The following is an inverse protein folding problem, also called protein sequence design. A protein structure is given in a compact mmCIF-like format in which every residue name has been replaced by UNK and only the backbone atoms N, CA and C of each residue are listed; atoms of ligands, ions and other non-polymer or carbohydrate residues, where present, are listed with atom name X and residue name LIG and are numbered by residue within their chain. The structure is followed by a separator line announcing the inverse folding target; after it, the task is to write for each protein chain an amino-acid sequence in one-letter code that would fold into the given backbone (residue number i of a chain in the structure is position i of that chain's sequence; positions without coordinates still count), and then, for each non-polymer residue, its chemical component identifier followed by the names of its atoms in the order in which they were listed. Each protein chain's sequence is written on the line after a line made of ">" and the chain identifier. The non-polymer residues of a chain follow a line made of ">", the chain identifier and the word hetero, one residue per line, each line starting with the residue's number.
data_IF_477007381215
#
_entry.id   IF_477007381215
#
_cell.length_a   1.000
_cell.length_b   1.000
_cell.length_c   1.000
_cell.angle_alpha   90.00
_cell.angle_beta   90.00
_cell.angle_gamma   90.00
#
_symmetry.space_group_name_H-M   'P 1'
#
loop_
_entity.id
_entity.type
_entity.pdbx_description
1 polymer ?
#
# COMPACT_ATOMS: atom_id res chain seq x y z
N UNK A 1 11.32 15.46 -6.14
CA UNK A 1 11.26 15.19 -7.94
C UNK A 1 11.97 14.52 -7.62
N UNK A 2 12.03 13.14 -7.93
CA UNK A 2 13.38 12.53 -8.12
C UNK A 2 14.11 13.09 -9.43
N UNK A 3 15.52 12.91 -9.41
CA UNK A 3 16.09 13.47 -11.19
C UNK A 3 16.38 12.18 -12.11
N UNK A 4 16.13 12.34 -13.07
CA UNK A 4 16.41 11.21 -14.03
C UNK A 4 18.24 10.38 -13.73
N UNK A 5 18.81 11.24 -13.17
CA UNK A 5 19.55 10.75 -12.77
C UNK A 5 19.94 9.68 -11.85
N UNK A 6 19.31 9.75 -10.39
CA UNK A 6 19.06 9.30 -9.48
C UNK A 6 18.34 8.13 -9.68
N UNK A 7 17.57 7.85 -10.94
CA UNK A 7 16.95 6.42 -11.12
C UNK A 7 17.83 5.62 -11.83
N UNK A 8 18.88 6.24 -12.67
CA UNK A 8 19.92 5.31 -13.20
C UNK A 8 20.82 4.64 -12.14
N UNK A 9 20.93 5.78 -11.46
CA UNK A 9 21.96 5.58 -10.36
C UNK A 9 21.53 4.22 -9.02
N UNK A 10 19.96 3.81 -9.29
CA UNK A 10 19.35 3.19 -8.13
C UNK A 10 19.32 1.91 -9.21
N UNK A 11 18.92 1.64 -10.53
CA UNK A 11 19.54 0.57 -11.50
C UNK A 11 20.54 0.16 -11.41
N UNK A 12 21.79 0.84 -11.72
CA UNK A 12 23.14 0.55 -11.67
C UNK A 12 23.79 -0.08 -10.19
N UNK A 13 23.15 0.29 -9.35
CA UNK A 13 23.23 -0.15 -8.03
C UNK A 13 22.93 -1.61 -7.55
N UNK A 14 21.54 -1.78 -8.26
CA UNK A 14 20.75 -2.85 -7.90
C UNK A 14 21.25 -3.56 -9.31
N UNK A 15 21.56 -3.43 -10.38
CA UNK A 15 22.50 -4.33 -11.44
C UNK A 15 23.96 -4.72 -10.60
N UNK A 16 24.15 -4.55 -10.00
CA UNK A 16 25.62 -4.34 -9.43
C UNK A 16 25.61 -5.34 -8.54
N UNK A 17 24.66 -5.39 -7.83
CA UNK A 17 24.47 -6.24 -6.72
C UNK A 17 24.12 -7.61 -6.73
N UNK A 18 22.79 -7.60 -8.08
CA UNK A 18 22.38 -8.60 -8.50
C UNK A 18 23.30 -9.40 -9.27
N UNK A 19 24.23 -8.69 -10.30
CA UNK A 19 25.22 -9.28 -10.97
C UNK A 19 26.46 -9.85 -10.13
N UNK A 20 26.60 -9.66 -8.98
CA UNK A 20 27.40 -9.78 -7.91
C UNK A 20 26.94 -11.33 -7.32
N UNK A 21 25.85 -11.62 -7.16
CA UNK A 21 25.59 -13.08 -6.68
C UNK A 21 25.54 -14.04 -7.75
N UNK A 22 25.87 -13.83 -8.83
CA UNK A 22 25.63 -14.92 -10.06
C UNK A 22 27.12 -15.29 -10.05
N UNK A 23 26.89 -16.95 -10.35
CA UNK A 23 27.93 -17.69 -10.36
C UNK A 23 28.72 -17.86 -11.75
N UNK A 24 29.12 -18.16 -12.05
CA UNK A 24 30.43 -18.36 -13.22
C UNK A 24 29.36 -18.71 -14.56
N UNK A 25 28.73 -17.89 -15.70
CA UNK A 25 28.08 -18.23 -16.74
C UNK A 25 26.10 -18.07 -16.46
N UNK A 26 25.55 -17.49 -15.44
CA UNK A 26 24.44 -17.48 -15.17
C UNK A 26 24.43 -15.67 -15.48
N UNK A 27 25.54 -14.84 -15.89
CA UNK A 27 25.26 -13.69 -16.44
C UNK A 27 24.91 -13.82 -18.10
N UNK A 28 25.73 -14.71 -18.51
CA UNK A 28 24.70 -14.92 -19.92
C UNK A 28 23.90 -15.63 -20.21
N UNK A 29 23.09 -15.87 -19.08
CA UNK A 29 21.35 -16.45 -19.07
C UNK A 29 20.70 -14.91 -18.84
N UNK A 30 21.08 -13.58 -18.07
CA UNK A 30 20.50 -12.77 -17.74
C UNK A 30 20.36 -11.76 -19.14
N UNK A 31 21.51 -11.99 -19.89
CA UNK A 31 21.74 -11.28 -21.05
C UNK A 31 20.23 -11.86 -21.86
N UNK A 32 20.59 -13.18 -21.84
CA UNK A 32 19.46 -13.74 -22.91
C UNK A 32 18.13 -13.84 -22.96
N UNK A 33 18.01 -13.80 -21.42
CA UNK A 33 16.45 -13.66 -20.70
C UNK A 33 15.97 -12.06 -21.10
N UNK A 34 16.90 -11.03 -21.00
CA UNK A 34 16.77 -9.62 -21.11
C UNK A 34 16.74 -8.91 -22.71
N UNK A 35 17.03 -10.19 -23.38
CA UNK A 35 17.02 -10.23 -24.99
C UNK A 35 17.62 -8.84 -25.42
N UNK A 36 18.95 -8.98 -24.58
CA UNK A 36 20.22 -7.77 -25.27
C UNK A 36 21.71 -8.71 -25.66
N UNK A 37 22.59 -8.67 -26.05
CA UNK A 37 23.86 -8.69 -25.95
C UNK A 37 24.54 -9.00 -25.54
N UNK A 38 25.30 -10.22 -25.15
CA UNK A 38 26.06 -10.35 -23.83
C UNK A 38 27.46 -9.17 -23.79
N UNK A 39 27.49 -8.20 -25.16
CA UNK A 39 28.39 -7.07 -25.29
C UNK A 39 28.13 -6.30 -24.61
N UNK A 40 26.47 -6.07 -24.91
CA UNK A 40 25.61 -4.75 -24.24
C UNK A 40 25.78 -5.05 -22.77
N UNK A 41 25.48 -6.04 -22.29
CA UNK A 41 25.05 -6.29 -21.08
C UNK A 41 25.96 -5.98 -20.43
N UNK A 42 27.66 -6.27 -20.54
CA UNK A 42 28.94 -6.56 -20.34
C UNK A 42 29.40 -4.86 -20.25
N UNK A 43 28.77 -4.43 -21.04
CA UNK A 43 29.30 -2.86 -21.31
C UNK A 43 28.17 -1.58 -20.18
N UNK A 44 27.10 -2.23 -20.23
CA UNK A 44 25.88 -1.62 -19.04
C UNK A 44 26.50 -2.15 -17.80
N UNK A 45 27.02 -2.84 -17.29
CA UNK A 45 27.21 -3.62 -15.63
C UNK A 45 29.26 -3.05 -15.42
N UNK A 46 29.43 -2.47 -16.01
CA UNK A 46 31.06 -2.23 -16.36
C UNK A 46 31.04 -1.48 -14.73
N UNK A 47 31.41 -1.61 -13.90
CA UNK A 47 31.70 -0.23 -12.83
C UNK A 47 32.96 0.31 -12.99
N UNK A 48 33.63 0.30 -13.98
CA UNK A 48 34.48 1.59 -14.37
C UNK A 48 34.16 2.97 -15.32
N UNK A 49 33.60 2.10 -16.52
CA UNK A 49 33.13 2.45 -17.48
C UNK A 49 31.06 2.35 -17.78
N UNK A 50 30.25 2.69 -16.93
CA UNK A 50 29.28 2.20 -17.35
C UNK A 50 28.27 2.44 -18.67
N UNK A 51 28.17 1.86 -19.56
CA UNK A 51 27.48 2.43 -21.12
C UNK A 51 26.08 2.73 -20.36
N UNK A 52 25.16 4.05 -20.11
CA UNK A 52 23.45 3.99 -20.22
C UNK A 52 23.08 3.19 -20.64
N UNK A 53 22.01 2.62 -20.44
CA UNK A 53 21.23 1.48 -20.70
C UNK A 53 20.07 2.72 -20.95
N UNK A 54 18.90 2.47 -22.02
CA UNK A 54 17.70 2.95 -22.23
C UNK A 54 16.60 1.97 -21.32
N UNK A 55 15.52 3.05 -20.73
CA UNK A 55 14.74 2.75 -20.08
C UNK A 55 14.13 1.44 -20.24
N UNK A 56 13.53 1.15 -21.38
CA UNK A 56 13.52 -0.49 -22.21
C UNK A 56 14.38 -1.20 -21.89
N UNK A 57 15.69 -1.03 -22.23
CA UNK A 57 16.97 -2.22 -21.40
C UNK A 57 17.14 -2.22 -20.36
N UNK A 58 16.88 -1.49 -19.37
CA UNK A 58 17.03 -1.28 -17.69
C UNK A 58 15.66 -2.14 -16.93
N UNK A 59 14.43 -2.24 -17.73
CA UNK A 59 13.23 -3.01 -17.18
C UNK A 59 13.15 -4.63 -18.41
N UNK A 60 13.68 -4.86 -19.24
CA UNK A 60 14.14 -5.76 -19.22
C UNK A 60 15.17 -6.75 -18.53
N UNK A 61 16.25 -6.13 -17.88
CA UNK A 61 17.12 -6.12 -17.01
C UNK A 61 16.17 -6.93 -15.77
N UNK A 62 16.16 -6.05 -15.15
CA UNK A 62 15.34 -6.03 -14.15
C UNK A 62 14.52 -7.13 -14.33
N UNK A 63 13.61 -7.66 -15.38
CA UNK A 63 12.45 -8.72 -14.99
C UNK A 63 13.55 -9.82 -15.48
N UNK A 64 14.87 -9.98 -16.16
CA UNK A 64 15.78 -10.88 -16.44
C UNK A 64 15.68 -11.24 -15.21
N UNK A 65 16.00 -10.85 -13.94
CA UNK A 65 16.54 -10.74 -12.42
C UNK A 65 15.24 -11.27 -11.82
N UNK A 66 14.26 -11.13 -12.47
CA UNK A 66 13.09 -11.69 -11.36
C UNK A 66 12.16 -10.87 -11.08
N UNK A 67 12.30 -9.88 -11.49
CA UNK A 67 11.79 -8.43 -11.40
C UNK A 67 10.05 -7.83 -11.78
N UNK A 68 9.11 -8.76 -11.42
CA UNK A 68 8.01 -8.05 -12.54
C UNK A 68 7.56 -7.02 -12.22
N UNK A 69 8.10 -6.16 -11.34
CA UNK A 69 7.80 -4.72 -11.19
C UNK A 69 9.43 -4.24 -11.34
N UNK A 70 9.61 -3.01 -12.16
CA UNK A 70 10.84 -2.45 -12.18
C UNK A 70 10.61 -1.74 -11.10
N UNK A 71 10.09 -0.88 -10.46
CA UNK A 71 10.14 0.02 -9.18
C UNK A 71 10.33 -0.90 -8.35
N UNK A 72 10.37 -2.13 -8.11
CA UNK A 72 11.01 -2.79 -6.94
C UNK A 72 12.69 -3.22 -7.35
N UNK A 73 12.82 -3.17 -8.85
CA UNK A 73 14.45 -3.02 -8.57
C UNK A 73 14.87 -1.88 -8.27
N UNK A 74 14.08 -0.68 -8.41
CA UNK A 74 14.84 0.99 -8.28
C UNK A 74 14.96 0.81 -6.95
N UNK A 75 13.84 0.50 -6.26
CA UNK A 75 13.84 0.38 -4.79
C UNK A 75 14.88 -0.87 -4.03
N UNK A 76 15.41 -1.60 -4.54
CA UNK A 76 16.78 -2.65 -4.31
C UNK A 76 17.26 -1.69 -3.99
N UNK A 77 17.55 -0.96 -5.32
CA UNK A 77 18.97 0.05 -5.76
C UNK A 77 19.07 1.51 -4.67
N UNK A 78 18.13 1.43 -4.41
CA UNK A 78 17.92 3.09 -3.36
C UNK A 78 18.55 2.18 -2.04
N UNK A 79 17.66 1.23 -1.67
CA UNK A 79 18.27 0.35 -0.46
C UNK A 79 19.89 0.58 -0.09
N UNK A 80 20.45 -0.62 -1.56
CA UNK A 80 21.68 -0.13 -1.43
C UNK A 80 22.63 0.98 -0.84
N UNK A 81 22.13 2.19 -2.03
CA UNK A 81 22.83 3.70 -1.84
C UNK A 81 22.59 3.54 -0.05
N UNK A 82 21.54 3.76 0.06
CA UNK A 82 21.00 4.25 1.31
C UNK A 82 21.76 3.19 2.48
N UNK A 83 22.06 1.88 2.66
CA UNK A 83 22.03 1.37 3.41
C UNK A 83 21.26 1.12 4.08
N UNK A 84 19.78 0.83 3.68
CA UNK A 84 18.78 0.29 4.13
C UNK A 84 18.46 -0.94 3.76
N UNK A 85 17.12 -1.71 4.74
CA UNK A 85 16.33 -3.14 4.32
C UNK A 85 15.80 -2.63 3.54
N UNK A 86 15.96 -3.46 2.52
CA UNK A 86 15.13 -3.89 1.19
C UNK A 86 13.70 -4.02 1.50
N UNK A 87 12.94 -3.36 1.13
CA UNK A 87 11.33 -3.76 1.25
C UNK A 87 10.78 -3.75 -0.02
N UNK A 88 10.12 -4.65 -0.58
CA UNK A 88 9.35 -4.85 -1.89
C UNK A 88 7.73 -3.56 -1.88
N UNK A 89 7.87 -3.36 -3.00
CA UNK A 89 6.40 -1.82 -2.66
C UNK A 89 5.21 -2.56 -2.34
N UNK A 90 5.09 -4.07 -2.77
CA UNK A 90 4.03 -4.65 -2.02
C UNK A 90 3.55 -5.01 -0.49
N UNK A 91 5.02 -5.26 0.25
CA UNK A 91 5.08 -4.67 1.97
C UNK A 91 5.42 -3.27 2.24
N UNK A 92 5.60 -2.39 1.69
CA UNK A 92 5.96 -1.46 1.78
C UNK A 92 3.77 -1.00 1.68
N UNK A 93 3.54 -1.09 0.93
CA UNK A 93 1.95 -0.80 1.00
C UNK A 93 1.31 -1.37 2.44
N UNK A 94 1.43 -2.50 2.38
CA UNK A 94 0.91 -3.32 3.76
C UNK A 94 1.38 -2.63 5.34
N UNK A 95 2.79 -2.36 4.85
CA UNK A 95 3.34 -1.52 6.06
C UNK A 95 2.84 -0.42 6.15
N UNK A 96 2.52 0.43 5.32
CA UNK A 96 2.08 1.59 5.28
C UNK A 96 0.59 1.79 5.74
N UNK A 97 -0.22 0.59 5.17
CA UNK A 97 -1.46 0.55 5.96
C UNK A 97 -1.33 0.15 7.29
N UNK A 98 -0.43 -1.07 7.80
CA UNK A 98 -0.96 -1.91 8.94
C UNK A 98 0.16 -0.60 10.10
N UNK A 99 0.46 0.68 9.91
CA UNK A 99 1.44 1.87 10.38
C UNK A 99 0.39 2.68 10.57
N UNK A 100 -0.01 3.12 9.39
CA UNK A 100 -1.48 3.39 9.25
C UNK A 100 -2.59 3.65 10.62
N UNK A 101 -2.66 1.91 10.48
CA UNK A 101 -3.86 1.17 11.25
C UNK A 101 -3.34 1.07 12.22
N UNK A 102 -2.00 1.06 12.93
CA UNK A 102 -1.48 1.18 14.60
C UNK A 102 -1.25 2.71 14.63
N UNK A 103 -0.80 3.27 14.18
CA UNK A 103 -1.22 4.81 14.45
C UNK A 103 -1.88 5.26 15.33
N UNK A 104 -3.46 5.06 14.89
CA UNK A 104 -4.82 5.59 15.09
C UNK A 104 -5.95 4.82 16.09
N UNK A 105 -5.19 3.52 16.76
CA UNK A 105 -6.32 2.99 17.02
C UNK A 105 -6.99 2.83 18.25
N UNK A 106 -7.36 3.92 18.32
CA UNK A 106 -8.57 4.32 19.30
C UNK A 106 -9.63 5.29 18.20
N UNK A 107 -9.13 5.51 17.25
CA UNK A 107 -9.88 6.23 15.89
C UNK A 107 -10.36 5.52 14.71
N UNK A 108 -9.66 4.47 14.93
CA UNK A 108 -10.15 3.00 14.06
C UNK A 108 -11.19 1.96 14.26
N UNK A 109 -10.75 2.31 15.80
CA UNK A 109 -11.77 0.74 16.02
C UNK A 109 -13.33 1.65 16.19
N UNK A 110 -13.44 3.30 16.49
CA UNK A 110 -14.50 3.98 16.58
C UNK A 110 -15.09 3.64 14.65
N UNK A 111 -14.22 3.91 13.72
CA UNK A 111 -14.83 3.93 12.28
C UNK A 111 -14.74 2.58 12.04
N UNK A 112 -14.00 1.56 12.48
CA UNK A 112 -14.29 -0.09 12.33
C UNK A 112 -16.13 -0.33 12.92
N UNK A 113 -16.39 0.10 14.06
CA UNK A 113 -17.68 0.07 14.70
C UNK A 113 -18.80 0.27 13.86
N UNK A 114 -18.33 1.76 13.20
CA UNK A 114 -19.22 2.30 11.99
C UNK A 114 -19.29 1.70 10.84
N UNK A 115 -18.41 1.05 10.33
CA UNK A 115 -18.28 0.59 8.83
C UNK A 115 -18.60 -1.21 9.34
N UNK A 116 -18.72 -1.71 10.34
CA UNK A 116 -19.70 -3.29 10.47
C UNK A 116 -20.96 -2.56 10.97
N UNK A 117 -21.80 -1.58 10.63
CA UNK A 117 -23.12 -1.02 10.56
C UNK A 117 -23.55 -0.90 8.61
N UNK A 118 -22.08 -0.97 7.97
CA UNK A 118 -22.42 -1.36 6.78
C UNK A 118 -23.01 -2.41 6.06
N UNK A 119 -23.81 -3.05 5.20
CA UNK A 119 -24.24 -3.94 4.79
C UNK A 119 -23.68 -4.47 3.82
N UNK A 120 -22.40 -3.73 2.75
CA UNK A 120 -21.53 -3.89 1.54
C UNK A 120 -20.02 -3.53 2.30
N UNK A 121 -19.19 -4.80 2.40
CA UNK A 121 -17.81 -3.99 2.73
C UNK A 121 -16.84 -3.69 1.69
N UNK A 122 -17.50 -3.78 0.67
CA UNK A 122 -16.64 -2.67 -0.74
C UNK A 122 -17.24 -1.24 -0.50
N UNK A 123 -18.30 -1.00 -0.20
CA UNK A 123 -18.38 0.57 -0.24
C UNK A 123 -18.08 1.20 1.51
N UNK A 124 -17.54 0.54 2.66
CA UNK A 124 -16.74 0.55 3.23
C UNK A 124 -15.15 0.66 3.38
N UNK A 125 -14.42 -0.13 2.08
CA UNK A 125 -13.23 0.13 1.89
C UNK A 125 -13.47 1.26 0.98
N UNK A 126 -13.96 1.61 0.16
CA UNK A 126 -14.04 2.95 -0.55
C UNK A 126 -13.96 3.81 0.21
N UNK A 127 -14.82 4.22 1.21
CA UNK A 127 -15.07 5.45 2.36
C UNK A 127 -13.46 5.75 3.01
N UNK A 128 -13.14 4.16 3.51
CA UNK A 128 -12.20 4.09 4.30
C UNK A 128 -10.86 4.83 3.21
N UNK A 129 -10.63 4.53 2.22
CA UNK A 129 -9.64 5.03 0.69
C UNK A 129 -9.94 6.47 0.79
N UNK A 130 -11.48 6.96 0.83
CA UNK A 130 -11.42 8.69 0.78
C UNK A 130 -11.16 9.40 2.13
N UNK A 131 -11.90 8.67 2.99
CA UNK A 131 -11.50 9.29 4.45
C UNK A 131 -9.72 9.32 4.47
N UNK A 132 -9.10 8.32 4.47
CA UNK A 132 -7.56 8.74 4.35
C UNK A 132 -6.51 9.56 3.05
N UNK A 133 -7.44 9.53 2.13
CA UNK A 133 -7.13 10.44 1.10
C UNK A 133 -7.08 12.49 1.58
N UNK A 134 -8.00 12.24 2.43
CA UNK A 134 -8.63 13.57 2.80
C UNK A 134 -7.50 13.98 3.96
N UNK A 135 -7.34 13.05 4.88
CA UNK A 135 -6.29 12.82 6.32
C UNK A 135 -5.05 13.35 5.87
N UNK A 136 -4.91 13.30 4.61
CA UNK A 136 -3.16 13.33 3.79
C UNK A 136 -3.28 14.74 3.09
N UNK A 137 -4.40 15.29 2.63
CA UNK A 137 -4.17 16.37 1.96
C UNK A 137 -4.83 17.86 2.60
N UNK A 138 -5.74 17.73 4.00
CA UNK A 138 -6.19 18.04 4.99
C UNK A 138 -6.49 17.76 6.28
N UNK A 139 -5.68 17.35 7.63
CA UNK A 139 -5.95 17.16 8.60
C UNK A 139 -7.29 17.42 9.21
N UNK A 140 -7.35 18.95 9.15
CA UNK A 140 -8.12 19.69 9.75
C UNK A 140 -9.86 19.21 8.92
N UNK A 141 -10.31 18.98 7.82
CA UNK A 141 -11.41 18.51 7.47
C UNK A 141 -11.65 17.26 7.71
N UNK A 142 -10.79 16.66 8.00
CA UNK A 142 -10.74 14.98 8.32
C UNK A 142 -11.27 14.68 9.90
N UNK A 143 -10.77 16.01 10.61
CA UNK A 143 -11.41 15.91 11.97
C UNK A 143 -12.58 16.38 11.95
N UNK A 144 -13.02 17.24 10.97
CA UNK A 144 -14.67 17.66 11.57
C UNK A 144 -15.05 16.93 10.85
N UNK A 145 -14.96 16.58 9.87
CA UNK A 145 -15.67 15.55 9.18
C UNK A 145 -15.91 14.09 10.17
N UNK A 146 -14.82 13.87 10.63
CA UNK A 146 -15.46 12.49 11.83
C UNK A 146 -15.71 13.11 12.93
N UNK A 147 -16.44 14.71 13.74
CA UNK A 147 -17.21 14.68 14.49
C UNK A 147 -18.82 14.85 13.71
N UNK A 148 -18.65 15.10 12.68
CA UNK A 148 -20.20 15.09 12.10
C UNK A 148 -20.66 13.45 12.32
N UNK A 149 -19.57 12.93 11.42
CA UNK A 149 -20.04 11.13 11.70
C UNK A 149 -19.97 10.83 12.97
N UNK A 150 -19.48 11.07 13.80
CA UNK A 150 -19.25 10.98 15.71
C UNK A 150 -20.75 11.44 15.72
N UNK A 151 -21.58 12.68 15.81
CA UNK A 151 -22.42 13.07 16.22
C UNK A 151 -23.61 12.23 15.35
N UNK A 152 -23.55 11.93 14.01
CA UNK A 152 -24.81 11.42 13.50
C UNK A 152 -25.15 10.16 14.02
N UNK A 153 -23.91 9.11 14.40
CA UNK A 153 -23.45 7.62 14.98
C UNK A 153 -24.41 7.64 15.95
N UNK A 154 -23.99 8.70 16.76
CA UNK A 154 -25.01 8.95 18.60
C UNK A 154 -26.77 9.23 17.65
N UNK A 155 -27.04 9.71 17.12
CA UNK A 155 -28.12 10.47 16.89
C UNK A 155 -28.65 8.72 16.30
N UNK A 156 -28.04 7.67 15.70
CA UNK A 156 -28.79 6.78 15.03
C UNK A 156 -28.72 6.08 16.11
N UNK A 157 -28.08 5.99 17.11
CA UNK A 157 -27.83 4.62 18.38
C UNK A 157 -28.88 5.17 18.71
N UNK A 158 -29.61 6.49 19.76
CA UNK A 158 -30.33 6.99 19.74
C UNK A 158 -31.68 6.44 20.20
N UNK A 159 -31.61 6.39 18.43
CA UNK A 159 -33.20 6.30 17.43
C UNK A 159 -33.57 4.80 17.74
N UNK A 160 -32.24 3.79 17.40
CA UNK A 160 -32.27 2.44 17.34
C UNK A 160 -32.72 2.47 18.91
N UNK A 161 -32.97 2.58 20.28
CA UNK A 161 -32.55 2.62 21.35
C UNK A 161 -34.38 3.26 21.10
N UNK A 162 -34.81 3.95 21.03
CA UNK A 162 -36.33 4.34 20.83
C UNK A 162 -37.13 4.02 19.83
N UNK A 163 -36.50 2.69 19.06
CA UNK A 163 -37.61 1.91 17.77
C UNK A 163 -37.87 0.71 18.69
N UNK A 164 -37.22 0.33 19.61
CA UNK A 164 -37.24 -1.22 20.42
C UNK A 164 -38.24 -0.81 21.63
N UNK A 165 -38.37 0.15 21.90
CA UNK A 165 -39.39 0.32 23.44
C UNK A 165 -40.59 0.59 22.78
N UNK A 166 -41.29 0.40 21.65
CA UNK A 166 -42.41 0.59 21.23
C UNK A 166 -43.51 -0.50 20.88
N UNK A 167 -42.86 -1.85 21.07
CA UNK A 167 -43.29 -2.91 20.51
C UNK A 167 -43.54 -3.53 21.71
N UNK A 168 -44.46 -3.90 22.19
CA UNK A 168 -45.08 -4.82 23.35
C UNK A 168 -45.81 -3.81 24.64
N UNK A 169 -46.68 -3.49 24.19
CA UNK A 169 -48.23 -3.69 25.40
C UNK A 169 -49.06 -4.25 24.22
N UNK A 170 -49.12 -5.46 23.86
CA UNK A 170 -50.55 -6.25 23.73
C UNK A 170 -51.22 -7.00 24.96
N UNK A 171 -52.43 -6.61 25.47
CA UNK A 171 -53.48 -7.16 26.47
C UNK A 171 -52.71 -7.88 27.57
N UNK A 172 -53.09 -7.78 29.06
CA UNK A 172 -53.42 -8.81 29.80
C UNK A 172 -54.93 -8.47 30.46
N UNK A 173 -55.99 -9.16 29.91
CA UNK A 173 -57.42 -8.86 30.32
C UNK A 173 -57.26 -9.71 31.88
N UNK A 174 -57.93 -9.00 32.38
CA UNK A 174 -57.96 -9.59 34.07
C UNK A 174 -59.26 -9.91 34.05
N UNK A 175 -60.11 -10.62 33.81
CA UNK A 175 -61.63 -11.45 34.74
C UNK A 175 -61.51 -11.52 35.95
N UNK A 176 -62.31 -11.60 36.85
CA UNK A 176 -62.35 -11.95 38.05
C UNK A 176 -63.54 -11.12 38.97
N UNK A 177 -64.22 -10.90 38.67
CA UNK A 177 -65.54 -11.44 39.33
C UNK A 177 -65.54 -11.49 41.24
N UNK A 178 -66.66 -10.84 41.19
CA UNK A 178 -67.59 -10.32 42.77
C UNK A 178 -67.68 -11.43 43.28
#
# INVERSE_FOLDING_TARGET
>A
METPESLYDYFFAALTYETGKLKHGEQKRVALDANISRSLFSQIKDPNHPKKASSKTQRKIASAFGYDNFRNFLIRGQAILSGSAYTPIEQLKENQQETLLKKNSKLHNQISTIIDKFQDPNSAIKLLHHLANIEQADPQTYRDIYKEAETAAKMIERHNIGASSSIGHSDETKSGTA
#
